data_IF_688824160025
#
_entry.id   IF_688824160025
#
_cell.length_a   1.000
_cell.length_b   1.000
_cell.length_c   1.000
_cell.angle_alpha   90.00
_cell.angle_beta   90.00
_cell.angle_gamma   90.00
#
_symmetry.space_group_name_H-M   'P 1'
#
loop_
_entity.id
_entity.type
_entity.pdbx_description
1 polymer ?
#
# COMPACT_ATOMS: atom_id res chain seq x y z
N UNK A 1 -15.57 4.99 -22.14
CA UNK A 1 -14.26 4.68 -22.40
C UNK A 1 -13.39 3.19 -21.06
N UNK A 2 -13.62 2.24 -21.47
CA UNK A 2 -13.85 1.15 -20.43
C UNK A 2 -12.30 1.68 -19.27
N UNK A 3 -11.30 1.65 -19.62
CA UNK A 3 -10.13 2.48 -18.95
C UNK A 3 -10.49 3.36 -17.99
N UNK A 4 -10.86 4.60 -18.54
CA UNK A 4 -11.46 5.49 -17.87
C UNK A 4 -12.04 5.06 -16.53
N UNK A 5 -13.29 4.23 -16.62
CA UNK A 5 -14.40 3.58 -15.90
C UNK A 5 -13.28 2.79 -14.96
N UNK A 6 -12.36 1.87 -14.83
CA UNK A 6 -11.65 1.10 -14.24
C UNK A 6 -11.01 1.87 -13.27
N UNK A 7 -9.78 3.04 -13.87
CA UNK A 7 -9.29 4.19 -13.03
C UNK A 7 -10.70 5.02 -12.36
N UNK A 8 -11.41 5.10 -12.64
CA UNK A 8 -12.40 5.57 -11.71
C UNK A 8 -13.24 5.07 -10.70
N UNK A 9 -13.20 3.95 -10.57
CA UNK A 9 -13.51 2.56 -9.54
C UNK A 9 -12.34 2.87 -8.76
N UNK A 10 -10.55 2.13 -9.48
CA UNK A 10 -9.30 2.20 -8.70
C UNK A 10 -9.38 3.28 -7.56
N UNK A 11 -9.77 4.63 -7.62
CA UNK A 11 -9.78 5.77 -7.13
C UNK A 11 -10.77 5.94 -5.77
N UNK A 12 -11.42 4.86 -6.07
CA UNK A 12 -12.63 4.92 -4.56
C UNK A 12 -12.00 4.21 -3.24
N UNK A 13 -11.78 4.59 -2.02
CA UNK A 13 -10.91 4.63 -1.15
C UNK A 13 -11.27 2.87 -0.52
N UNK A 14 -12.07 2.49 -0.95
CA UNK A 14 -12.49 1.03 -0.34
C UNK A 14 -11.73 0.25 -1.23
N UNK A 15 -11.63 0.37 -2.67
CA UNK A 15 -11.35 -0.36 -3.56
C UNK A 15 -9.47 -0.28 -3.76
N UNK A 16 -9.08 0.83 -3.92
CA UNK A 16 -7.84 1.05 -4.05
C UNK A 16 -7.06 0.42 -2.28
N UNK A 17 -7.39 0.76 -1.33
CA UNK A 17 -6.82 -0.04 -0.18
C UNK A 17 -6.67 -1.28 -0.34
N UNK A 18 -7.47 -2.07 -0.59
CA UNK A 18 -7.30 -3.58 -0.60
C UNK A 18 -6.19 -4.13 -1.90
N UNK A 19 -5.73 -3.07 -3.08
CA UNK A 19 -5.53 -3.29 -4.60
C UNK A 19 -4.28 -2.88 -3.61
N UNK A 20 -3.56 -1.96 -3.29
CA UNK A 20 -2.32 -1.39 -2.84
C UNK A 20 -1.99 -2.31 -2.17
N UNK A 21 -2.41 -2.81 -0.86
CA UNK A 21 -1.96 -3.84 -0.41
C UNK A 21 -1.74 -5.09 -0.62
N UNK A 22 -2.33 -5.52 -1.55
CA UNK A 22 -2.07 -6.72 -1.98
C UNK A 22 -1.06 -6.51 -3.71
N UNK A 23 -0.47 -5.49 -4.04
CA UNK A 23 0.16 -5.26 -4.85
C UNK A 23 1.96 -4.86 -4.08
N UNK A 24 1.64 -4.88 -2.81
CA UNK A 24 2.85 -4.16 -1.84
C UNK A 24 3.07 -5.35 -0.80
N UNK A 25 2.04 -6.59 -0.98
CA UNK A 25 2.31 -7.75 -0.59
C UNK A 25 3.12 -8.63 -1.59
N UNK A 26 2.74 -8.85 -2.84
CA UNK A 26 3.56 -9.79 -4.07
C UNK A 26 4.90 -9.05 -3.97
N UNK A 27 5.04 -7.61 -4.10
CA UNK A 27 5.79 -7.34 -4.32
C UNK A 27 7.01 -7.71 -3.13
N UNK A 28 6.51 -7.75 -1.94
CA UNK A 28 7.37 -8.10 -0.79
C UNK A 28 7.78 -9.61 -0.76
N UNK A 29 7.11 -10.26 -1.14
CA UNK A 29 7.25 -11.93 -1.79
C UNK A 29 8.02 -12.03 -2.64
N UNK A 30 8.10 -11.11 -3.80
CA UNK A 30 8.91 -11.43 -5.05
C UNK A 30 10.63 -10.91 -4.17
N UNK A 31 10.65 -9.37 -3.35
CA UNK A 31 11.78 -9.38 -2.94
C UNK A 31 12.26 -10.52 -2.24
N UNK A 32 11.48 -11.20 -1.71
CA UNK A 32 11.85 -12.52 -0.50
C UNK A 32 12.79 -13.54 -1.24
N UNK A 33 11.97 -13.85 -2.50
CA UNK A 33 12.24 -14.77 -3.00
C UNK A 33 13.89 -14.49 -3.61
N UNK A 34 14.11 -13.13 -3.75
CA UNK A 34 15.82 -12.91 -4.35
C UNK A 34 16.58 -12.86 -3.00
N UNK A 35 15.81 -13.49 -1.82
CA UNK A 35 16.77 -13.53 -0.50
C UNK A 35 17.25 -11.74 -0.14
N UNK A 36 16.02 -11.10 -0.17
CA UNK A 36 16.02 -9.80 0.18
C UNK A 36 15.29 -9.73 1.29
N UNK A 37 15.11 -9.18 2.74
CA UNK A 37 14.64 -8.89 4.02
C UNK A 37 14.67 -7.87 4.54
N UNK A 38 13.80 -7.43 4.72
CA UNK A 38 13.41 -6.06 5.61
C UNK A 38 13.85 -6.24 7.42
N UNK A 39 15.08 -5.29 7.69
CA UNK A 39 15.43 -5.63 8.71
C UNK A 39 14.44 -4.69 9.90
N UNK A 40 13.83 -3.95 9.36
CA UNK A 40 12.81 -2.71 9.89
C UNK A 40 12.08 -2.50 8.89
N UNK A 41 10.69 -1.98 9.30
CA UNK A 41 10.01 -1.62 8.22
C UNK A 41 9.11 -0.34 8.70
N UNK A 42 8.62 0.30 7.50
CA UNK A 42 7.54 1.50 8.01
C UNK A 42 6.30 1.83 6.62
N UNK A 43 5.55 2.11 6.44
CA UNK A 43 4.81 2.54 5.76
C UNK A 43 3.84 3.97 5.78
N UNK A 44 3.32 4.17 4.76
CA UNK A 44 2.82 5.88 4.63
C UNK A 44 1.53 5.69 4.80
N UNK A 45 0.76 6.21 5.59
CA UNK A 45 -0.88 5.91 5.94
C UNK A 45 -1.25 4.36 5.77
N UNK A 46 -1.89 4.02 4.78
CA UNK A 46 -2.11 2.33 4.26
C UNK A 46 -1.15 1.81 4.28
N UNK A 47 0.02 2.25 3.58
CA UNK A 47 1.14 1.42 3.79
C UNK A 47 1.79 0.78 4.87
N UNK A 48 1.03 1.62 6.70
CA UNK A 48 1.43 0.76 7.88
C UNK A 48 0.82 -0.57 7.87
N UNK A 49 -0.42 -0.83 7.01
CA UNK A 49 -0.76 -2.50 6.94
C UNK A 49 0.08 -3.46 6.39
N UNK A 50 0.47 -2.68 5.36
CA UNK A 50 1.62 -3.54 4.23
C UNK A 50 2.75 -3.72 5.11
N UNK A 51 3.25 -2.30 5.65
CA UNK A 51 4.75 -2.70 7.44
C UNK A 51 3.99 -4.27 8.11
N UNK A 52 2.75 -4.31 8.70
CA UNK A 52 2.18 -4.83 9.99
C UNK A 52 2.34 -6.21 8.88
N UNK A 53 2.32 -6.58 7.72
CA UNK A 53 2.07 -7.73 7.24
C UNK A 53 3.64 -8.49 7.18
N UNK A 54 4.13 -7.42 6.55
CA UNK A 54 5.69 -7.60 6.46
C UNK A 54 6.35 -7.60 7.71
N UNK A 55 5.86 -7.09 8.78
CA UNK A 55 6.63 -7.63 10.11
C UNK A 55 6.36 -8.39 10.86
N UNK A 56 4.94 -9.17 10.21
CA UNK A 56 4.50 -10.76 10.79
C UNK A 56 3.69 -10.38 12.10
N UNK A 57 3.50 -8.95 12.10
CA UNK A 57 1.90 -8.49 13.07
C UNK A 57 0.64 -8.65 12.95
N UNK A 58 0.01 -8.97 11.64
CA UNK A 58 -0.91 -9.25 11.09
C UNK A 58 -1.20 -9.73 10.07
N UNK A 59 -1.84 -11.54 9.93
CA UNK A 59 -1.86 -11.96 8.93
C UNK A 59 -2.53 -11.09 7.39
N UNK A 60 -1.66 -11.46 6.29
CA UNK A 60 -2.57 -11.22 5.05
C UNK A 60 -3.65 -10.99 4.63
N UNK A 61 -4.67 -11.89 4.75
CA UNK A 61 -6.13 -11.83 4.89
C UNK A 61 -6.71 -11.33 5.82
N UNK A 62 -5.87 -11.05 7.31
CA UNK A 62 -7.02 -10.12 7.90
C UNK A 62 -6.66 -8.76 8.18
N UNK A 63 -4.95 -8.47 7.41
CA UNK A 63 -5.17 -7.26 6.93
C UNK A 63 -5.95 -6.62 5.49
N UNK A 64 -6.52 -7.69 4.96
CA UNK A 64 -7.31 -6.94 3.62
C UNK A 64 -8.57 -6.86 4.01
N UNK A 65 -9.09 -7.47 5.32
CA UNK A 65 -10.11 -7.74 5.83
C UNK A 65 -10.37 -5.74 6.54
N UNK A 66 -9.15 -5.72 7.36
CA UNK A 66 -8.99 -4.13 7.97
C UNK A 66 -8.73 -3.65 7.10
N UNK A 67 -8.38 -3.21 6.20
CA UNK A 67 -7.96 -2.24 4.97
C UNK A 67 -8.95 -1.97 4.57
N UNK A 68 -10.32 -3.47 3.74
CA UNK A 68 -11.13 -3.03 3.58
C UNK A 68 -12.18 -2.68 4.21
N UNK A 69 -12.21 -2.68 5.57
CA UNK A 69 -13.09 -2.02 6.45
C UNK A 69 -12.72 -0.39 6.83
N UNK A 70 -11.89 -0.19 6.64
CA UNK A 70 -11.06 0.87 7.00
C UNK A 70 -11.30 1.90 5.48
N UNK A 71 -11.02 1.00 4.06
CA UNK A 71 -11.69 1.84 3.29
C UNK A 71 -13.42 2.37 2.97
N UNK A 72 -14.21 1.91 3.64
CA UNK A 72 -15.89 1.43 3.70
C UNK A 72 -15.79 2.68 4.97
N UNK A 73 -15.39 2.43 6.34
CA UNK A 73 -15.26 3.23 7.38
C UNK A 73 -15.28 4.56 7.12
N UNK A 74 -14.19 5.13 5.93
CA UNK A 74 -13.89 6.26 5.74
C UNK A 74 -14.64 7.18 4.65
N UNK A 75 -15.07 5.86 3.88
CA UNK A 75 -16.14 6.63 2.47
C UNK A 75 -17.14 6.65 3.37
N UNK A 76 -17.68 5.70 4.32
CA UNK A 76 -19.13 6.23 5.34
C UNK A 76 -18.78 7.61 5.99
N UNK A 77 -18.24 7.98 6.00
CA UNK A 77 -18.05 9.03 7.17
C UNK A 77 -19.28 10.33 6.73
N UNK A 78 -20.00 10.71 7.32
CA UNK A 78 -21.50 11.82 6.88
C UNK A 78 -21.37 12.61 7.67
N UNK A 79 -20.71 13.86 7.34
CA UNK A 79 -20.88 14.75 7.83
C UNK A 79 -21.03 16.17 6.97
N UNK A 80 -21.57 17.27 7.07
CA UNK A 80 -21.64 18.43 6.62
C UNK A 80 -21.24 19.00 5.83
N UNK A 81 -19.55 19.02 5.91
CA UNK A 81 -18.41 19.64 4.94
C UNK A 81 -17.44 17.99 5.41
N UNK A 82 -17.25 17.34 4.13
CA UNK A 82 -16.32 16.21 4.14
C UNK A 82 -15.08 16.93 3.87
N UNK A 83 -14.51 17.95 3.97
CA UNK A 83 -13.40 18.65 3.83
C UNK A 83 -12.61 18.20 2.48
N UNK A 84 -11.40 18.97 2.43
CA UNK A 84 -10.36 18.74 1.59
C UNK A 84 -8.93 18.17 2.05
N UNK A 85 -8.40 18.53 0.78
CA UNK A 85 -6.64 17.94 1.13
C UNK A 85 -5.82 18.99 -0.06
N UNK A 86 -4.78 19.06 0.47
CA UNK A 86 -3.95 19.86 -0.64
C UNK A 86 -2.29 19.46 -0.23
N UNK A 87 -1.94 19.28 -1.23
CA UNK A 87 -0.48 18.96 -1.50
C UNK A 87 0.47 20.36 -1.16
N UNK A 88 1.10 20.67 -0.66
CA UNK A 88 1.84 21.85 0.09
C UNK A 88 3.43 21.76 -0.23
N UNK A 89 3.94 22.26 -1.17
CA UNK A 89 5.37 22.27 -1.68
C UNK A 89 6.03 23.34 -0.93
N UNK A 90 6.26 23.55 -0.13
CA UNK A 90 7.18 24.53 1.30
C UNK A 90 7.85 23.92 2.31
N UNK A 91 8.64 24.20 2.72
CA UNK A 91 8.82 24.10 4.18
C UNK A 91 7.88 24.13 5.75
N UNK A 92 8.14 23.34 6.22
CA UNK A 92 7.10 22.71 7.04
C UNK A 92 6.62 23.77 8.20
N UNK A 93 7.52 24.67 8.64
CA UNK A 93 7.86 26.20 9.44
C UNK A 93 6.47 26.81 8.95
N UNK A 94 6.79 27.02 7.36
CA UNK A 94 6.13 27.75 6.51
C UNK A 94 4.48 27.50 6.54
N UNK A 95 4.36 26.51 6.11
CA UNK A 95 2.82 25.99 6.06
C UNK A 95 2.50 26.08 7.58
N UNK A 96 3.09 25.66 8.24
CA UNK A 96 2.30 25.88 10.15
C UNK A 96 1.96 27.26 10.23
N UNK A 97 2.87 28.23 10.13
CA UNK A 97 3.05 29.85 10.03
C UNK A 97 1.99 30.65 9.27
N UNK A 98 1.44 29.69 8.15
CA UNK A 98 0.70 30.55 7.28
C UNK A 98 -0.87 29.74 7.66
N UNK A 99 -0.83 28.34 7.96
CA UNK A 99 -2.43 28.00 8.35
C UNK A 99 -2.79 28.02 9.36
N UNK A 100 -1.95 28.42 10.46
CA UNK A 100 -2.13 29.37 12.25
C UNK A 100 -3.22 30.51 11.95
N UNK A 101 -2.89 30.99 10.41
CA UNK A 101 -3.42 32.43 10.38
C UNK A 101 -4.93 32.36 9.91
N UNK A 102 -4.91 30.97 9.30
CA UNK A 102 -6.43 31.22 8.93
C UNK A 102 -7.30 30.92 9.88
N UNK A 103 -8.60 31.47 9.02
CA UNK A 103 -9.89 31.36 10.09
C UNK A 103 -10.89 29.94 9.49
N UNK A 104 -10.73 29.08 10.23
CA UNK A 104 -11.49 28.02 9.93
C UNK A 104 -10.40 26.79 10.38
N UNK A 105 -10.70 25.37 10.36
CA UNK A 105 -10.47 24.37 11.03
C UNK A 105 -9.08 24.06 9.36
N UNK A 106 -8.11 24.11 9.70
CA UNK A 106 -7.18 23.06 8.88
C UNK A 106 -6.06 23.07 9.47
N UNK A 107 -5.52 21.77 9.30
CA UNK A 107 -3.99 21.27 9.74
C UNK A 107 -3.55 20.55 9.10
N UNK A 108 -1.82 20.33 9.42
CA UNK A 108 -1.15 19.18 8.48
C UNK A 108 -1.37 17.62 8.77
N UNK A 109 -1.82 17.24 8.00
CA UNK A 109 -2.38 15.54 7.84
C UNK A 109 -1.34 14.81 7.35
N UNK A 110 -0.42 15.28 7.07
CA UNK A 110 0.74 14.37 6.36
C UNK A 110 2.16 15.32 6.35
N UNK A 111 3.24 14.82 7.41
CA UNK A 111 4.50 15.73 6.86
C UNK A 111 5.11 14.38 6.60
N UNK A 112 5.27 14.81 5.11
CA UNK A 112 6.11 13.32 4.19
C UNK A 112 7.36 14.20 3.64
N UNK A 113 8.01 15.24 3.49
CA UNK A 113 9.58 15.58 3.72
C UNK A 113 9.36 17.25 4.21
N UNK A 114 10.83 16.89 3.91
CA UNK A 114 11.66 18.74 4.71
C UNK A 114 10.58 19.69 3.96
N UNK A 115 10.24 19.62 2.24
CA UNK A 115 9.78 20.25 1.53
C UNK A 115 8.76 20.26 1.36
N UNK A 116 7.72 19.40 1.69
CA UNK A 116 6.40 18.36 1.51
C UNK A 116 5.50 18.41 2.19
N UNK A 117 4.32 19.02 2.68
CA UNK A 117 3.34 18.36 3.20
C UNK A 117 2.04 18.14 2.98
N UNK A 118 1.24 17.64 3.46
CA UNK A 118 -0.16 17.75 2.91
C UNK A 118 -1.23 18.59 3.87
N UNK A 119 -2.21 19.38 3.72
CA UNK A 119 -2.68 19.93 4.69
C UNK A 119 -4.48 19.67 4.27
N UNK A 120 -5.59 19.67 5.29
CA UNK A 120 -6.69 18.92 5.29
C UNK A 120 -7.41 19.98 6.80
N UNK A 121 -8.47 19.93 6.22
CA UNK A 121 -9.57 20.44 6.94
C UNK A 121 -10.75 20.34 6.12
N UNK A 122 -11.65 21.63 6.79
CA UNK A 122 -12.78 21.99 6.30
C UNK A 122 -12.35 22.73 4.85
N UNK A 123 -13.36 22.90 4.09
CA UNK A 123 -13.20 22.86 2.97
C UNK A 123 -12.87 24.42 2.46
N UNK A 124 -13.81 25.28 3.37
CA UNK A 124 -13.37 27.10 3.09
C UNK A 124 -11.70 27.41 3.26
N UNK A 125 -11.46 26.35 4.84
CA UNK A 125 -10.37 26.75 5.88
C UNK A 125 -8.93 26.31 4.63
N UNK A 126 -9.04 25.01 4.16
CA UNK A 126 -8.07 24.34 2.96
C UNK A 126 -7.99 25.14 1.87
N UNK A 127 -9.28 25.53 1.27
CA UNK A 127 -8.97 26.97 0.43
C UNK A 127 -8.59 28.28 0.17
N UNK A 128 -8.86 28.87 1.61
CA UNK A 128 -7.99 29.86 2.63
C UNK A 128 -6.68 29.86 1.87
N UNK A 129 -6.47 28.12 2.37
CA UNK A 129 -4.91 28.10 3.02
C UNK A 129 -3.96 27.63 1.78
N UNK A 130 -4.50 27.20 1.00
CA UNK A 130 -4.31 27.18 -0.50
C UNK A 130 -3.81 28.65 -1.47
N UNK A 131 -4.88 29.04 -0.97
CA UNK A 131 -4.83 31.00 -1.83
C UNK A 131 -3.61 31.85 -1.10
N UNK A 132 -3.67 31.96 0.45
CA UNK A 132 -2.38 32.34 1.21
C UNK A 132 -1.09 31.77 1.02
N UNK A 133 -1.00 30.09 1.29
CA UNK A 133 0.69 29.41 0.40
C UNK A 133 0.51 30.36 -0.93
N UNK A 134 -0.21 30.17 -2.23
CA UNK A 134 0.13 30.35 -3.70
C UNK A 134 0.78 31.81 -3.64
N UNK A 135 -0.19 33.00 -2.88
CA UNK A 135 0.21 34.15 -2.82
C UNK A 135 1.92 34.44 -2.22
N UNK A 136 2.29 33.33 -0.70
CA UNK A 136 3.68 33.53 -0.38
C UNK A 136 4.05 33.05 -1.65
N UNK A 137 3.96 32.37 -2.40
CA UNK A 137 4.98 32.05 -3.51
C UNK A 137 5.66 30.64 -3.46
N UNK A 138 4.18 29.92 -2.92
CA UNK A 138 4.52 28.61 -2.65
C UNK A 138 3.61 27.59 -3.59
N UNK A 139 3.64 26.66 -4.04
CA UNK A 139 3.07 25.56 -4.67
C UNK A 139 2.26 24.59 -3.47
N UNK A 140 0.93 25.11 -3.95
CA UNK A 140 -0.37 24.51 -3.32
C UNK A 140 -1.39 23.40 -4.21
N UNK A 141 -1.62 22.13 -4.11
CA UNK A 141 -2.63 21.46 -5.24
C UNK A 141 -3.18 20.73 -4.36
N UNK A 142 -4.82 21.15 -4.44
CA UNK A 142 -6.13 20.49 -3.84
C UNK A 142 -5.79 19.01 -4.50
N UNK A 143 -6.40 18.28 -4.01
CA UNK A 143 -6.04 16.48 -3.88
C UNK A 143 -7.66 16.28 -4.37
N UNK A 144 -7.58 14.95 -5.14
CA UNK A 144 -8.90 14.56 -5.70
C UNK A 144 -8.97 13.65 -4.80
N UNK A 145 -9.66 13.36 -3.42
CA UNK A 145 -10.05 12.84 -2.26
C UNK A 145 -11.68 13.12 -1.73
N UNK A 146 -11.98 11.66 -1.56
CA UNK A 146 -13.39 12.33 -0.62
C UNK A 146 -13.68 13.09 0.47
N UNK A 147 -12.64 12.98 1.16
CA UNK A 147 -12.73 13.77 2.47
C UNK A 147 -11.74 13.78 3.21
N UNK A 148 -11.43 14.90 4.11
CA UNK A 148 -9.96 15.14 4.69
C UNK A 148 -9.23 13.91 5.83
N UNK A 149 -8.66 13.46 4.75
CA UNK A 149 -7.74 12.04 5.81
C UNK A 149 -6.99 12.59 6.91
N UNK A 150 -6.98 11.88 8.03
CA UNK A 150 -5.99 12.19 8.64
C UNK A 150 -5.99 13.76 9.67
N UNK A 151 -7.13 13.85 10.10
CA UNK A 151 -7.97 14.95 10.30
C UNK A 151 -9.01 14.26 11.31
N UNK A 152 -9.43 15.33 11.94
CA UNK A 152 -10.84 14.72 12.94
C UNK A 152 -11.83 14.93 12.09
N UNK A 153 -11.91 14.97 10.70
CA UNK A 153 -13.32 15.13 9.91
C UNK A 153 -13.85 13.41 10.17
N UNK A 154 -12.48 12.59 9.72
CA UNK A 154 -12.59 11.22 9.86
C UNK A 154 -12.54 10.97 10.96
N UNK A 155 -12.75 11.42 11.89
CA UNK A 155 -12.56 10.73 13.17
C UNK A 155 -13.64 10.12 13.77
N UNK A 156 -15.09 10.26 13.27
CA UNK A 156 -15.87 9.00 13.36
C UNK A 156 -15.75 7.76 12.78
N UNK A 157 -14.33 7.25 11.63
CA UNK A 157 -14.70 6.35 11.63
C UNK A 157 -13.59 4.98 12.16
N UNK A 158 -12.71 5.72 13.56
CA UNK A 158 -12.19 5.22 14.01
C UNK A 158 -13.01 4.22 14.93
N UNK A 159 -13.67 4.45 15.82
CA UNK A 159 -14.15 3.39 16.70
C UNK A 159 -14.68 2.18 15.61
N UNK A 160 -15.70 2.13 14.72
CA UNK A 160 -15.75 1.65 13.60
C UNK A 160 -14.84 0.34 13.30
N UNK A 161 -13.61 0.92 12.80
CA UNK A 161 -12.29 0.55 12.74
C UNK A 161 -11.69 -0.46 13.60
N UNK A 162 -11.31 0.06 15.07
CA UNK A 162 -11.16 -0.46 15.87
C UNK A 162 -11.91 -1.33 16.43
N UNK A 163 -13.17 -1.44 16.10
CA UNK A 163 -14.03 -2.93 16.52
C UNK A 163 -13.95 -3.97 15.80
N UNK A 164 -13.48 -3.42 14.26
CA UNK A 164 -12.89 -4.59 13.28
C UNK A 164 -11.49 -4.92 13.58
N UNK A 165 -10.02 -3.84 14.26
CA UNK A 165 -9.03 -4.23 14.92
C UNK A 165 -8.82 -5.26 15.47
N UNK A 166 -10.23 -5.19 16.43
CA UNK A 166 -10.01 -5.56 17.93
C UNK A 166 -10.33 -7.14 17.63
N UNK A 167 -10.71 -8.01 16.89
CA UNK A 167 -11.37 -9.19 16.40
C UNK A 167 -10.16 -10.21 15.25
N UNK A 168 -9.25 -9.16 15.19
CA UNK A 168 -8.03 -9.93 14.34
C UNK A 168 -6.86 -10.62 14.80
N UNK A 169 -6.23 -10.99 14.43
CA UNK A 169 -5.00 -11.90 15.50
C UNK A 169 -3.71 -10.74 15.40
N UNK A 170 -3.95 -9.76 15.68
CA UNK A 170 -2.96 -8.89 15.82
C UNK A 170 -2.60 -8.92 17.22
N UNK A 171 -0.76 -9.41 16.19
CA UNK A 171 0.69 -9.34 17.29
C UNK A 171 2.10 -9.26 17.38
N UNK A 172 2.43 -9.49 18.58
CA UNK A 172 3.34 -8.20 18.49
C UNK A 172 4.43 -8.14 17.15
N UNK A 173 5.16 -7.15 16.23
CA UNK A 173 5.86 -7.70 15.48
C UNK A 173 6.98 -8.25 15.66
N UNK A 174 7.57 -8.74 14.64
CA UNK A 174 8.96 -9.43 14.89
C UNK A 174 9.84 -8.73 14.41
N UNK A 175 9.97 -7.94 13.54
CA UNK A 175 10.94 -6.76 13.41
C UNK A 175 10.45 -5.39 13.71
N UNK A 176 10.94 -4.59 13.74
CA UNK A 176 10.86 -3.05 14.35
C UNK A 176 10.24 -2.23 13.29
N UNK A 177 9.13 -1.48 13.83
CA UNK A 177 7.67 -1.26 12.64
C UNK A 177 7.67 0.06 13.62
N UNK A 178 7.86 1.17 12.66
CA UNK A 178 7.22 2.58 12.79
C UNK A 178 5.84 2.84 12.78
N UNK A 179 4.77 3.65 13.71
CA UNK A 179 4.04 4.19 13.73
C UNK A 179 4.01 5.09 13.13
N UNK A 180 2.83 5.52 12.19
CA UNK A 180 2.45 6.80 11.74
C UNK A 180 2.22 8.28 12.62
N UNK A 181 1.18 7.62 13.58
CA UNK A 181 0.85 8.65 15.19
C UNK A 181 2.31 9.38 15.43
N UNK A 182 3.38 9.05 15.66
CA UNK A 182 3.92 10.06 16.82
C UNK A 182 5.77 9.44 15.45
N UNK A 183 5.85 8.59 14.60
CA UNK A 183 7.27 8.34 14.18
C UNK A 183 8.12 7.49 14.66
N UNK A 184 7.13 6.84 15.82
CA UNK A 184 8.22 6.21 16.64
C UNK A 184 7.92 4.88 16.93
N UNK A 185 8.64 3.48 17.34
CA UNK A 185 8.73 2.10 16.53
C UNK A 185 7.45 1.67 17.39
N UNK A 186 6.60 0.61 16.98
CA UNK A 186 5.91 0.02 17.93
C UNK A 186 6.12 -0.81 19.46
N UNK A 187 5.42 -0.85 20.38
CA UNK A 187 5.93 -1.63 21.50
C UNK A 187 6.37 -2.95 20.82
N UNK A 188 7.41 -3.77 21.37
CA UNK A 188 7.63 -5.09 21.10
C UNK A 188 7.64 -5.81 22.03
N UNK A 189 7.61 -7.42 22.10
CA UNK A 189 7.51 -8.26 22.92
C UNK A 189 5.82 -8.53 23.79
N UNK A 190 6.37 -9.51 24.56
CA UNK A 190 4.80 -10.12 24.73
C UNK A 190 3.85 -8.93 25.63
N UNK A 191 2.40 -9.21 25.36
CA UNK A 191 1.38 -8.24 25.82
C UNK A 191 0.87 -7.08 25.02
N UNK A 192 1.55 -6.61 24.07
CA UNK A 192 1.93 -4.76 23.34
C UNK A 192 0.48 -4.98 22.94
N UNK A 193 -0.34 -5.93 21.96
CA UNK A 193 -1.61 -5.80 21.14
C UNK A 193 -2.14 -5.27 21.66
N UNK A 194 -2.58 -4.55 22.94
CA UNK A 194 -3.39 -3.61 23.45
C UNK A 194 -2.98 -2.06 23.04
N UNK A 195 -2.01 -1.83 23.00
CA UNK A 195 -1.06 -0.59 22.71
C UNK A 195 -1.18 -0.33 21.60
N UNK A 196 -0.66 -1.63 20.56
CA UNK A 196 -0.81 -1.35 19.52
C UNK A 196 -2.31 -1.28 18.55
N UNK A 197 -3.37 -1.77 19.08
CA UNK A 197 -4.57 -1.46 19.14
C UNK A 197 -4.95 0.24 18.94
N UNK A 198 -4.97 0.97 20.11
CA UNK A 198 -4.89 1.89 20.06
C UNK A 198 -4.02 2.94 19.28
N UNK A 199 -2.67 2.82 19.16
CA UNK A 199 -2.13 3.03 17.44
C UNK A 199 -2.39 3.43 16.93
N UNK A 200 -3.55 2.10 16.19
CA UNK A 200 -3.66 1.51 14.25
C UNK A 200 -5.33 2.76 14.74
N UNK A 201 -6.23 2.75 16.04
CA UNK A 201 -7.07 2.92 16.05
C UNK A 201 -6.93 4.94 15.99
N UNK A 202 -6.19 5.26 16.56
CA UNK A 202 -5.45 6.50 16.34
C UNK A 202 -5.31 6.83 14.73
N UNK A 203 -4.75 6.19 14.27
CA UNK A 203 -3.83 6.51 13.14
C UNK A 203 -4.60 7.24 11.96
N UNK A 204 -6.40 6.85 11.86
CA UNK A 204 -7.23 7.14 10.53
C UNK A 204 -6.86 8.65 11.07
N UNK A 205 -7.01 9.46 11.99
CA UNK A 205 -7.88 10.77 12.46
C UNK A 205 -6.53 11.57 13.35
N UNK A 206 -4.99 11.44 12.57
CA UNK A 206 -4.04 11.34 13.37
C UNK A 206 -2.50 11.73 12.64
N UNK A 207 -2.47 12.94 12.11
CA UNK A 207 -1.41 13.39 11.14
C UNK A 207 -0.39 12.08 11.10
N UNK A 208 -0.14 12.19 9.98
CA UNK A 208 1.21 10.67 9.03
C UNK A 208 2.42 11.25 9.84
N UNK A 209 3.06 10.98 10.75
CA UNK A 209 4.37 11.61 11.02
C UNK A 209 5.73 10.81 10.60
N UNK A 210 5.75 10.85 8.77
CA UNK A 210 6.86 10.58 7.96
C UNK A 210 8.15 10.81 7.82
N UNK A 211 8.49 12.04 8.14
CA UNK A 211 9.50 12.69 8.22
C UNK A 211 10.13 11.91 9.76
N UNK A 212 9.75 12.15 10.97
CA UNK A 212 10.27 11.95 12.11
C UNK A 212 10.17 10.24 11.94
N UNK A 213 9.39 9.41 11.55
CA UNK A 213 9.65 8.15 10.96
C UNK A 213 10.90 7.59 10.35
N UNK A 214 11.44 8.37 9.09
CA UNK A 214 12.31 7.82 8.44
C UNK A 214 13.60 8.56 9.48
N UNK A 215 13.55 9.32 9.85
CA UNK A 215 14.80 9.81 10.88
C UNK A 215 14.89 8.76 12.24
N UNK A 216 13.88 8.04 12.73
CA UNK A 216 13.92 7.15 13.72
C UNK A 216 14.56 5.95 13.42
N UNK A 217 14.26 5.07 11.69
CA UNK A 217 14.99 4.28 11.35
C UNK A 217 16.79 4.80 10.98
N UNK A 218 16.73 5.98 10.32
CA UNK A 218 18.08 6.10 10.25
C UNK A 218 18.86 6.40 11.80
N UNK A 219 18.36 6.59 12.45
CA UNK A 219 19.00 6.51 13.93
C UNK A 219 19.14 5.11 14.82
N UNK A 220 18.28 4.29 13.58
CA UNK A 220 18.72 2.81 14.38
C UNK A 220 19.67 2.58 13.44
N UNK A 221 20.05 3.18 12.74
CA UNK A 221 20.99 2.33 11.89
C UNK A 221 20.82 1.60 10.41
N UNK A 222 19.48 2.22 9.76
CA UNK A 222 19.08 1.85 8.26
C UNK A 222 19.65 2.91 7.63
N UNK A 223 20.42 2.25 6.51
CA UNK A 223 20.82 2.84 5.22
C UNK A 223 20.64 2.47 3.87
N UNK A 224 19.76 1.57 3.45
CA UNK A 224 19.28 1.10 2.52
C UNK A 224 17.99 0.94 2.52
N UNK A 225 17.56 1.69 2.02
CA UNK A 225 15.46 2.33 2.41
C UNK A 225 15.05 1.61 0.57
N UNK A 226 14.51 0.74 0.47
CA UNK A 226 13.11 0.19 -0.50
C UNK A 226 11.95 0.32 -0.69
N UNK A 227 11.33 1.08 -1.08
CA UNK A 227 9.91 1.64 -1.04
C UNK A 227 9.43 0.54 -2.22
N UNK A 228 7.99 -0.63 -0.86
CA UNK A 228 7.87 -1.65 -1.82
C UNK A 228 5.96 -1.17 -2.38
N UNK A 229 5.19 -1.09 -3.63
CA UNK A 229 4.43 -0.92 -3.64
C UNK A 229 4.34 -0.20 -5.07
N UNK A 230 3.02 0.39 -5.47
CA UNK A 230 3.03 0.66 -6.78
C UNK A 230 3.38 2.15 -6.80
N UNK A 231 4.38 3.11 -7.84
CA UNK A 231 4.55 4.30 -7.95
C UNK A 231 6.11 4.27 -7.00
N UNK A 232 6.48 5.62 -6.75
CA UNK A 232 8.13 5.96 -6.02
C UNK A 232 7.49 7.25 -5.40
N UNK A 233 6.34 7.19 -4.27
CA UNK A 233 6.56 8.63 -3.74
C UNK A 233 7.08 8.55 -2.74
N UNK A 234 7.10 7.64 -1.87
CA UNK A 234 7.97 7.74 -1.16
C UNK A 234 9.66 7.55 -0.91
N UNK A 235 10.24 6.77 -2.07
CA UNK A 235 11.43 7.42 -2.42
C UNK A 235 11.71 9.14 -2.56
N UNK A 236 11.23 9.49 -2.87
CA UNK A 236 11.16 11.07 -2.99
C UNK A 236 11.32 11.39 -2.12
N UNK A 237 10.51 11.32 -0.67
CA UNK A 237 10.41 11.86 0.67
C UNK A 237 11.62 11.36 1.37
N UNK A 238 12.10 9.91 1.17
CA UNK A 238 14.01 9.52 1.68
C UNK A 238 14.91 10.52 1.02
N UNK A 239 15.17 10.55 -0.26
CA UNK A 239 15.47 11.21 -0.53
C UNK A 239 15.68 13.10 -0.18
N UNK A 240 14.69 13.46 -0.08
CA UNK A 240 14.54 14.51 0.85
C UNK A 240 14.76 14.85 2.05
N UNK A 241 14.34 13.86 2.89
CA UNK A 241 14.79 13.93 4.23
C UNK A 241 16.18 13.26 4.53
N UNK A 242 16.98 12.66 3.90
CA UNK A 242 18.07 11.97 4.15
C UNK A 242 19.10 12.18 3.11
N UNK A 243 18.81 12.57 1.58
CA UNK A 243 20.04 12.75 1.08
C UNK A 243 20.83 13.59 1.29
N UNK A 244 21.14 13.89 2.01
CA UNK A 244 22.32 14.95 2.81
C UNK A 244 22.99 13.99 3.64
N UNK A 245 22.58 12.58 4.21
CA UNK A 245 23.10 11.95 4.97
C UNK A 245 24.07 11.24 4.50
N UNK A 246 25.10 10.74 4.84
CA UNK A 246 26.20 9.65 4.17
C UNK A 246 25.70 8.54 4.06
N UNK A 247 25.94 7.53 3.02
CA UNK A 247 25.81 5.96 2.69
C UNK A 247 24.40 5.60 2.67
N UNK A 248 23.28 6.64 2.44
CA UNK A 248 21.67 6.54 1.97
C UNK A 248 21.60 6.15 0.95
N UNK A 249 21.28 4.63 0.65
CA UNK A 249 20.65 3.92 -0.70
C UNK A 249 18.78 4.06 -0.68
N UNK A 250 18.76 4.95 -1.65
CA UNK A 250 16.99 4.82 -1.57
C UNK A 250 16.77 4.37 -2.96
N UNK A 251 15.82 3.47 -2.62
CA UNK A 251 15.18 2.76 -4.32
C UNK A 251 13.75 2.63 -4.40
N UNK A 252 13.37 2.29 -5.65
CA UNK A 252 11.86 1.80 -5.38
C UNK A 252 11.61 1.31 -6.67
N UNK A 253 11.01 -0.22 -5.72
CA UNK A 253 10.43 -1.35 -6.62
C UNK A 253 9.77 -1.20 -8.01
N UNK A 254 8.75 -0.47 -7.87
CA UNK A 254 7.70 -0.09 -9.28
C UNK A 254 7.72 1.53 -9.77
N UNK A 255 7.94 1.37 -10.93
CA UNK A 255 8.03 2.84 -11.18
C UNK A 255 7.00 2.91 -12.77
N UNK A 256 6.17 3.17 -13.00
CA UNK A 256 4.88 3.85 -13.76
C UNK A 256 5.39 3.83 -15.13
N UNK A 257 6.67 5.02 -15.43
CA UNK A 257 7.10 5.47 -16.86
C UNK A 257 8.29 4.53 -17.35
N UNK A 258 8.85 3.88 -15.87
CA UNK A 258 10.10 2.73 -16.71
C UNK A 258 9.60 1.21 -17.04
N UNK A 259 7.72 0.90 -16.88
CA UNK A 259 7.90 -0.49 -16.83
C UNK A 259 8.09 -1.44 -15.51
N UNK A 260 7.39 -2.24 -15.15
CA UNK A 260 7.04 -3.22 -13.93
C UNK A 260 8.61 -3.55 -13.82
N UNK A 261 8.97 -4.71 -14.67
CA UNK A 261 10.34 -5.08 -14.97
C UNK A 261 11.52 -4.67 -14.80
N UNK A 262 11.40 -3.48 -15.74
CA UNK A 262 12.70 -2.67 -15.14
C UNK A 262 12.88 -1.99 -14.03
N UNK A 263 11.75 -1.37 -13.53
CA UNK A 263 12.00 -0.77 -12.24
C UNK A 263 12.34 -1.83 -11.18
N UNK A 264 11.94 -3.11 -11.07
CA UNK A 264 12.28 -4.35 -10.15
C UNK A 264 13.55 -4.82 -10.26
N UNK A 265 14.03 -4.72 -11.67
CA UNK A 265 15.21 -5.11 -12.05
C UNK A 265 16.18 -3.99 -11.53
N UNK A 266 16.03 -2.73 -11.83
CA UNK A 266 17.12 -1.79 -11.20
C UNK A 266 17.17 -1.62 -9.66
N UNK A 267 15.86 -1.96 -8.81
CA UNK A 267 15.97 -2.07 -7.27
C UNK A 267 17.07 -3.57 -7.26
N UNK A 268 16.57 -4.45 -7.63
CA UNK A 268 17.46 -5.64 -7.40
C UNK A 268 18.89 -5.29 -7.62
N UNK A 269 19.51 -4.71 -8.62
CA UNK A 269 20.69 -4.13 -8.96
C UNK A 269 21.37 -3.03 -7.76
N UNK A 270 20.65 -2.51 -7.72
CA UNK A 270 20.97 -1.38 -6.46
C UNK A 270 20.84 -2.04 -4.97
N UNK A 271 20.46 -2.74 -4.66
CA UNK A 271 20.21 -4.01 -3.49
C UNK A 271 21.49 -4.97 -3.57
N UNK A 272 21.74 -5.32 -4.68
CA UNK A 272 23.24 -6.21 -4.93
C UNK A 272 24.31 -5.16 -4.88
N UNK A 273 24.55 -3.81 -5.43
CA UNK A 273 25.61 -3.16 -5.54
C UNK A 273 25.16 -2.70 -3.91
N UNK A 274 24.44 -2.49 -3.00
CA UNK A 274 24.52 -2.06 -1.36
C UNK A 274 24.89 -3.24 -0.70
N UNK A 275 24.95 -4.81 -1.02
CA UNK A 275 25.71 -5.72 -0.87
C UNK A 275 24.85 -6.80 -0.06
N UNK A 276 23.17 -6.20 -0.32
CA UNK A 276 22.30 -6.94 0.03
C UNK A 276 21.66 -8.26 -0.94
N UNK A 277 21.09 -9.39 -0.01
CA UNK A 277 20.45 -10.20 -1.17
C UNK A 277 21.66 -11.58 -1.09
N UNK A 278 20.94 -12.95 -1.65
CA UNK A 278 21.94 -13.55 -1.59
C UNK A 278 22.51 -13.82 -3.32
N UNK A 279 21.81 -13.61 -4.14
CA UNK A 279 22.92 -13.70 -5.76
C UNK A 279 21.90 -14.81 -6.02
N UNK A 280 21.37 -15.89 -5.20
CA UNK A 280 20.95 -17.07 -5.64
C UNK A 280 19.27 -16.54 -6.70
N UNK A 281 19.24 -17.13 -7.62
CA UNK A 281 18.62 -17.53 -8.81
C UNK A 281 17.48 -18.31 -7.96
N UNK A 282 16.08 -17.77 -8.04
CA UNK A 282 15.39 -18.76 -7.46
C UNK A 282 15.25 -20.05 -8.28
N UNK A 283 15.22 -21.14 -7.93
CA UNK A 283 14.74 -22.19 -8.93
C UNK A 283 14.00 -21.88 -9.63
N UNK A 284 14.18 -22.23 -11.12
CA UNK A 284 13.12 -22.11 -11.94
C UNK A 284 11.99 -23.06 -11.66
N UNK A 285 10.79 -23.08 -11.25
CA UNK A 285 9.93 -23.98 -11.05
C UNK A 285 10.17 -25.13 -11.97
N UNK A 286 10.28 -26.58 -11.79
CA UNK A 286 10.79 -27.70 -12.63
C UNK A 286 9.35 -27.43 -13.81
N UNK A 287 10.42 -27.76 -15.02
CA UNK A 287 9.23 -27.40 -16.26
C UNK A 287 8.60 -29.01 -15.89
N UNK A 288 6.90 -28.80 -16.34
CA UNK A 288 6.10 -29.99 -16.23
C UNK A 288 6.96 -31.27 -16.78
N UNK A 289 7.63 -32.47 -16.56
CA UNK A 289 8.05 -33.80 -16.87
C UNK A 289 7.01 -33.83 -18.15
N UNK A 290 7.90 -33.65 -18.94
CA UNK A 290 7.26 -33.91 -20.92
C UNK A 290 6.57 -35.24 -20.41
N UNK A 291 5.77 -35.30 -21.40
CA UNK A 291 4.64 -36.32 -20.91
C UNK A 291 5.24 -37.57 -21.71
N UNK A 292 5.02 -39.04 -20.66
CA UNK A 292 5.85 -40.13 -20.60
C UNK A 292 5.71 -40.42 -22.23
N UNK A 293 6.48 -41.08 -22.99
CA UNK A 293 6.22 -41.72 -24.22
C UNK A 293 4.91 -42.36 -24.28
N UNK A 294 3.75 -42.31 -25.16
CA UNK A 294 2.74 -43.27 -25.07
C UNK A 294 3.24 -44.88 -25.40
N UNK A 295 2.86 -45.28 -24.51
CA UNK A 295 3.01 -46.93 -24.89
C UNK A 295 2.75 -47.14 -26.33
N UNK A 296 3.56 -48.10 -26.98
CA UNK A 296 3.90 -48.90 -28.62
C UNK A 296 2.33 -49.11 -28.65
N UNK A 297 1.34 -48.80 -29.18
CA UNK A 297 0.53 -50.06 -29.71
C UNK A 297 0.31 -51.56 -29.84
N UNK A 298 0.43 -52.47 -29.04
CA UNK A 298 0.33 -53.90 -28.79
C UNK A 298 -1.06 -54.02 -29.85
N UNK A 299 -0.83 -54.45 -30.82
CA UNK A 299 -1.88 -55.27 -31.57
C UNK A 299 -2.79 -56.03 -30.73
N UNK A 300 -4.07 -55.13 -30.91
CA UNK A 300 -5.39 -55.50 -30.23
C UNK A 300 -5.92 -55.94 -30.98
N UNK A 301 -6.60 -57.57 -31.32
CA UNK A 301 -8.10 -58.15 -31.93
C UNK A 301 -9.21 -56.91 -31.76
N UNK A 302 -10.07 -56.70 -32.51
CA UNK A 302 -11.38 -56.22 -32.66
C UNK A 302 -12.54 -56.54 -31.52
N UNK A 303 -12.70 -55.97 -30.94
CA UNK A 303 -13.96 -56.00 -29.70
C UNK A 303 -15.13 -55.36 -30.61
N UNK A 304 -16.19 -55.60 -30.54
CA UNK A 304 -17.72 -55.00 -31.02
C UNK A 304 -17.89 -53.77 -30.33
N UNK A 305 -18.08 -52.91 -31.46
CA UNK A 305 -19.07 -51.24 -30.76
C UNK A 305 -19.81 -51.53 -30.03
N UNK A 306 -19.53 -50.38 -28.86
CA UNK A 306 -20.37 -50.37 -27.81
C UNK A 306 -21.27 -49.05 -28.23
N UNK A 307 -22.72 -48.70 -28.03
CA UNK A 307 -22.96 -47.26 -28.27
C UNK A 307 -22.93 -45.84 -27.90
N UNK A 308 -22.97 -45.20 -28.31
CA UNK A 308 -22.30 -43.51 -28.09
C UNK A 308 -23.49 -43.57 -26.52
N UNK A 309 -21.99 -42.85 -25.93
CA UNK A 309 -22.73 -42.41 -24.35
C UNK A 309 -22.75 -40.76 -24.65
N UNK A 310 -23.87 -40.57 -24.28
CA UNK A 310 -24.22 -38.84 -24.46
C UNK A 310 -23.97 -37.94 -23.50
N UNK A 311 -22.95 -36.92 -24.30
CA UNK A 311 -22.36 -35.99 -23.98
C UNK A 311 -22.75 -35.35 -22.71
N UNK A 312 -22.78 -35.60 -21.50
CA UNK A 312 -23.48 -34.52 -19.96
C UNK A 312 -22.39 -33.17 -20.85
N UNK A 313 -23.34 -32.36 -20.29
CA UNK A 313 -22.77 -30.99 -20.75
C UNK A 313 -22.69 -30.82 -19.13
N UNK A 314 -20.78 -30.39 -18.82
CA UNK A 314 -21.29 -29.99 -17.59
C UNK A 314 -21.87 -28.65 -17.12
N UNK A 315 -22.56 -28.26 -16.59
CA UNK A 315 -23.26 -27.55 -16.26
C UNK A 315 -22.13 -26.73 -15.43
N UNK A 316 -22.30 -25.05 -15.74
CA UNK A 316 -21.54 -24.37 -14.74
C UNK A 316 -22.18 -24.46 -13.37
N UNK A 317 -20.71 -24.34 -12.07
CA UNK A 317 -21.46 -23.42 -10.82
C UNK A 317 -22.44 -22.73 -11.22
N UNK A 318 -23.48 -22.52 -10.16
CA UNK A 318 -24.41 -21.05 -10.33
C UNK A 318 -23.08 -20.44 -9.46
N UNK A 319 -23.90 -19.21 -9.51
CA UNK A 319 -22.61 -17.94 -8.77
C UNK A 319 -22.25 -17.99 -7.20
N UNK A 320 -20.89 -18.23 -6.87
CA UNK A 320 -20.88 -17.81 -6.06
C UNK A 320 -20.74 -15.83 -5.48
N UNK A 321 -21.75 -15.40 -5.40
CA UNK A 321 -22.21 -13.38 -5.04
C UNK A 321 -20.68 -13.47 -4.03
N UNK A 322 -19.35 -13.88 -4.17
CA UNK A 322 -18.39 -13.55 -3.39
C UNK A 322 -17.99 -12.29 -3.87
N UNK A 323 -17.92 -10.96 -3.66
CA UNK A 323 -17.00 -9.81 -3.98
C UNK A 323 -15.88 -9.94 -4.24
N UNK A 324 -15.11 -11.15 -3.37
CA UNK A 324 -13.51 -10.81 -3.60
C UNK A 324 -13.21 -12.11 -4.85
N UNK A 325 -14.10 -12.74 -5.03
CA UNK A 325 -13.86 -13.90 -6.00
C UNK A 325 -14.06 -12.75 -7.91
N UNK A 326 -15.01 -11.92 -7.41
CA UNK A 326 -15.63 -10.79 -8.57
C UNK A 326 -14.03 -9.84 -9.02
N UNK A 327 -13.70 -9.74 -7.48
CA UNK A 327 -12.71 -8.90 -7.44
C UNK A 327 -11.10 -9.13 -8.10
N UNK A 328 -11.14 -10.83 -7.46
CA UNK A 328 -9.86 -11.47 -8.46
C UNK A 328 -10.25 -11.41 -9.77
N UNK A 329 -11.12 -11.92 -10.25
CA UNK A 329 -11.38 -11.46 -11.76
C UNK A 329 -11.34 -10.42 -12.62
N UNK A 330 -11.61 -9.51 -12.34
CA UNK A 330 -11.61 -8.17 -12.38
C UNK A 330 -10.11 -7.48 -12.63
N UNK A 331 -8.96 -8.02 -11.86
CA UNK A 331 -7.94 -7.58 -11.40
C UNK A 331 -6.93 -8.58 -12.60
N UNK A 332 -7.48 -9.85 -12.68
CA UNK A 332 -6.94 -10.78 -13.87
C UNK A 332 -6.88 -10.41 -15.29
N UNK A 333 -8.22 -9.75 -15.66
CA UNK A 333 -8.89 -9.27 -16.78
C UNK A 333 -7.50 -7.83 -16.91
N UNK A 334 -7.41 -7.32 -16.05
CA UNK A 334 -7.03 -5.84 -15.70
C UNK A 334 -5.27 -5.86 -16.46
N UNK A 335 -4.81 -7.29 -15.61
CA UNK A 335 -3.51 -7.43 -15.73
C UNK A 335 -3.25 -7.91 -17.27
N UNK A 336 -4.12 -8.99 -17.84
CA UNK A 336 -4.15 -9.79 -19.25
C UNK A 336 -4.18 -8.23 -20.23
N UNK A 337 -5.07 -7.42 -19.59
CA UNK A 337 -5.18 -6.15 -21.05
C UNK A 337 -4.21 -5.20 -20.90
N UNK A 338 -3.94 -4.93 -19.74
CA UNK A 338 -2.33 -4.46 -19.88
C UNK A 338 -1.47 -4.60 -20.17
N UNK A 339 -0.96 -6.13 -20.56
CA UNK A 339 -0.25 -6.81 -21.86
C UNK A 339 -0.51 -6.64 -23.26
N UNK A 340 -1.50 -6.24 -23.87
CA UNK A 340 -1.93 -6.13 -25.17
C UNK A 340 -1.89 -4.45 -25.46
N UNK A 341 -1.64 -3.57 -24.37
CA UNK A 341 -1.70 -2.08 -24.44
C UNK A 341 0.45 -1.61 -25.03
N UNK A 342 0.85 -2.23 -24.77
CA UNK A 342 2.61 -2.49 -25.04
C UNK A 342 2.80 -3.06 -26.11
#
# INVERSE_FOLDING_TARGET
DAVAEVEHQLRQTEITQPAVLTVDRALTDLLSAYGIQPDMVMGHSLGEYGALVAAGALPFAQALEAVSARGREMANVSVEDNGLMAAVFAPLTEVERIIDAIEGYVVVANINSESQAVIGGATAGVEAAVAALTEAGYQAVTLPVSHAFHTSIVAPAAEPLKDVLTRLDLEPPHIPLVANVNGEFYPMGPAVTPDMLEILGRQVASPVQFVKGLRTLHDAGVRTFIEVGPKRALQGFVDDVLGDEPDIVSLASNHPKTGDLVSFNQALCGLYAAGLGVGTRPEAPAAPAAPAPAPTPQSATPVAAAPPVAAVSAAAPAGNDDPYVELGHLFAEFLERGQQIY
#
